data_IF_961697368333
#
_entry.id   IF_961697368333
#
_cell.length_a   1.000
_cell.length_b   1.000
_cell.length_c   1.000
_cell.angle_alpha   90.00
_cell.angle_beta   90.00
_cell.angle_gamma   90.00
#
_symmetry.space_group_name_H-M   'P 1'
#
loop_
_entity.id
_entity.type
_entity.pdbx_description
1 polymer ?
#
# COMPACT_ATOMS: atom_id res chain seq x y z
N UNK A 1 31.40 -1.97 -0.08
CA UNK A 1 29.56 -3.20 0.51
C UNK A 1 29.26 -3.68 -0.83
N UNK A 2 29.01 -5.18 -0.63
CA UNK A 2 28.87 -6.07 -1.93
C UNK A 2 27.17 -5.25 -2.27
N UNK A 3 26.70 -5.34 -3.27
CA UNK A 3 25.40 -5.27 -3.69
C UNK A 3 24.61 -6.69 -4.02
N UNK A 4 23.88 -6.75 -2.38
CA UNK A 4 22.56 -7.92 -2.50
C UNK A 4 21.77 -7.84 -3.93
N UNK A 5 21.15 -9.04 -4.36
CA UNK A 5 20.11 -8.82 -5.20
C UNK A 5 18.79 -8.63 -4.67
N UNK A 6 18.77 -9.24 -3.27
CA UNK A 6 17.81 -8.63 -2.01
C UNK A 6 17.53 -7.82 -2.06
N UNK A 7 16.43 -7.01 -1.21
CA UNK A 7 16.42 -5.46 -0.67
C UNK A 7 15.89 -5.90 0.54
N UNK A 8 16.38 -5.02 1.76
CA UNK A 8 16.16 -4.93 3.47
C UNK A 8 15.13 -3.54 3.25
N UNK A 9 14.43 -3.84 3.89
CA UNK A 9 13.21 -3.05 4.56
C UNK A 9 12.92 -2.75 5.80
N UNK A 10 13.63 -1.27 6.19
CA UNK A 10 12.93 -1.01 7.69
C UNK A 10 11.79 -0.31 7.99
N UNK A 11 11.00 -0.78 9.06
CA UNK A 11 9.89 -0.10 9.42
C UNK A 11 9.86 0.39 10.67
N UNK A 12 10.31 2.00 11.14
CA UNK A 12 10.62 2.25 12.54
C UNK A 12 9.59 3.34 13.19
N UNK A 13 9.82 3.73 14.22
CA UNK A 13 8.85 4.67 14.71
C UNK A 13 8.42 4.21 16.17
N UNK A 14 7.92 5.71 16.72
CA UNK A 14 7.58 5.43 18.50
C UNK A 14 7.15 4.44 18.61
N UNK A 15 6.68 3.84 19.78
CA UNK A 15 5.87 2.87 20.36
C UNK A 15 4.45 3.54 20.19
N UNK A 16 3.43 2.27 19.80
CA UNK A 16 1.59 3.25 19.72
C UNK A 16 2.39 3.11 17.55
N UNK A 17 2.97 3.42 17.07
CA UNK A 17 3.26 4.17 16.01
C UNK A 17 2.11 2.97 14.78
N UNK A 18 1.89 1.67 15.18
CA UNK A 18 1.25 0.45 14.26
C UNK A 18 2.06 -0.04 13.32
N UNK A 19 3.47 -0.21 13.82
CA UNK A 19 4.41 -0.52 13.19
C UNK A 19 4.40 -2.27 12.83
N UNK A 20 3.77 -2.82 13.75
CA UNK A 20 3.95 -4.36 13.38
C UNK A 20 2.45 -4.74 12.20
N UNK A 21 1.42 -3.70 12.62
CA UNK A 21 0.82 -3.81 11.57
C UNK A 21 1.40 -3.62 10.26
N UNK A 22 1.49 -2.69 9.86
CA UNK A 22 2.06 -2.50 8.67
C UNK A 22 3.27 -3.10 7.79
N UNK A 23 4.11 -3.58 9.06
CA UNK A 23 5.30 -4.47 8.63
C UNK A 23 4.15 -5.98 7.80
N UNK A 24 2.82 -6.21 8.69
CA UNK A 24 2.39 -7.44 7.86
C UNK A 24 1.65 -7.08 6.75
N UNK A 25 0.64 -6.11 6.89
CA UNK A 25 0.08 -5.48 5.55
C UNK A 25 1.60 -5.16 4.02
N UNK A 26 2.86 -5.03 4.11
CA UNK A 26 3.72 -4.89 3.48
C UNK A 26 3.99 -6.52 3.34
N UNK A 27 4.38 -7.27 4.16
CA UNK A 27 4.41 -8.91 3.84
C UNK A 27 3.68 -9.57 3.07
N UNK A 28 2.50 -8.98 3.17
CA UNK A 28 1.27 -9.83 2.57
C UNK A 28 1.46 -9.19 1.28
N UNK A 29 1.49 -8.19 0.57
CA UNK A 29 1.22 -7.23 -0.55
C UNK A 29 2.72 -8.00 -1.31
N UNK A 30 3.94 -7.49 -0.40
CA UNK A 30 5.02 -8.11 -1.44
C UNK A 30 4.58 -9.87 -1.40
N UNK A 31 4.34 -10.87 -1.07
CA UNK A 31 3.66 -12.15 -1.27
C UNK A 31 2.85 -12.01 -2.59
N UNK A 32 2.08 -11.59 -2.19
CA UNK A 32 0.55 -11.11 -3.51
C UNK A 32 1.26 -10.73 -4.61
N UNK A 33 2.52 -10.06 -4.82
CA UNK A 33 3.32 -9.87 -5.90
C UNK A 33 4.14 -10.61 -6.56
N UNK A 34 4.44 -11.76 -5.97
CA UNK A 34 5.16 -12.73 -6.08
C UNK A 34 6.62 -12.43 -5.81
N UNK A 35 6.79 -11.99 -4.95
CA UNK A 35 8.03 -11.73 -3.91
C UNK A 35 8.58 -12.81 -2.86
N UNK A 36 9.56 -13.55 -2.85
CA UNK A 36 10.26 -14.09 -1.82
C UNK A 36 10.56 -13.25 -0.62
N UNK A 37 9.63 -13.06 0.39
CA UNK A 37 9.70 -12.41 1.33
C UNK A 37 10.08 -12.84 2.67
N UNK A 38 10.85 -12.71 3.70
CA UNK A 38 11.43 -12.61 4.70
C UNK A 38 11.27 -11.73 5.70
N UNK A 39 11.01 -12.57 7.30
CA UNK A 39 10.84 -11.11 8.28
C UNK A 39 11.32 -11.34 9.29
N UNK A 40 12.01 -10.29 9.96
CA UNK A 40 12.81 -10.05 11.53
C UNK A 40 12.13 -8.95 12.17
N UNK A 41 12.05 -9.43 13.64
CA UNK A 41 11.61 -7.85 14.53
C UNK A 41 12.49 -7.91 15.16
N UNK A 42 12.84 -6.72 15.73
CA UNK A 42 14.07 -6.27 16.54
C UNK A 42 13.12 -5.52 17.89
N UNK A 43 13.38 -6.10 19.39
CA UNK A 43 14.50 -6.85 19.50
C UNK A 43 13.83 -8.35 19.26
N UNK A 44 14.84 -9.13 19.03
CA UNK A 44 14.06 -10.88 19.03
C UNK A 44 14.03 -11.50 20.13
N UNK A 45 12.92 -11.08 21.24
CA UNK A 45 12.79 -10.98 22.52
C UNK A 45 12.95 -13.01 22.54
N UNK A 46 13.06 -13.64 23.41
CA UNK A 46 13.15 -15.28 23.60
C UNK A 46 14.34 -15.53 23.22
N UNK A 47 15.57 -14.79 22.45
CA UNK A 47 16.98 -15.13 21.74
C UNK A 47 17.99 -15.16 22.69
N UNK A 48 19.17 -16.08 22.79
CA UNK A 48 19.94 -15.27 23.46
C UNK A 48 20.65 -13.95 22.93
N UNK A 49 20.92 -13.64 22.07
CA UNK A 49 21.24 -12.59 21.66
C UNK A 49 20.18 -11.32 21.92
N UNK A 50 19.11 -11.34 22.50
CA UNK A 50 18.00 -10.24 22.58
C UNK A 50 18.08 -10.19 24.09
N UNK A 51 19.02 -11.26 25.28
CA UNK A 51 19.10 -11.18 26.69
C UNK A 51 19.31 -9.72 27.15
N UNK A 52 20.37 -9.45 26.86
CA UNK A 52 20.97 -7.71 27.64
C UNK A 52 19.48 -6.74 27.34
N UNK A 53 18.99 -7.03 25.82
CA UNK A 53 17.66 -5.56 25.84
C UNK A 53 16.89 -5.98 26.69
N UNK A 54 16.14 -7.66 27.18
CA UNK A 54 15.54 -8.28 27.73
C UNK A 54 15.82 -7.25 29.82
N UNK A 55 16.90 -7.56 30.12
CA UNK A 55 17.06 -7.47 31.14
C UNK A 55 17.51 -5.92 31.05
N UNK A 56 17.69 -5.02 30.40
CA UNK A 56 17.62 -3.45 30.25
C UNK A 56 16.15 -3.37 30.63
N UNK A 57 15.75 -3.59 29.32
CA UNK A 57 13.86 -3.16 29.95
C UNK A 57 13.31 -3.55 30.96
N UNK A 58 13.44 -4.38 31.47
CA UNK A 58 13.16 -4.97 32.51
C UNK A 58 14.26 -4.41 34.12
N UNK A 59 14.62 -3.21 33.55
CA UNK A 59 15.47 -2.27 34.71
C UNK A 59 16.65 -2.87 35.37
N UNK A 60 17.56 -3.87 35.27
CA UNK A 60 18.18 -4.70 35.58
C UNK A 60 19.61 -4.36 35.52
N UNK A 61 19.54 -3.09 34.75
CA UNK A 61 21.14 -2.46 34.77
C UNK A 61 20.48 -0.72 35.19
N UNK A 62 19.72 -0.37 36.18
CA UNK A 62 18.96 0.78 36.35
C UNK A 62 18.27 1.43 35.69
N UNK A 63 18.27 2.66 36.13
CA UNK A 63 17.12 3.74 34.96
C UNK A 63 17.95 3.36 33.34
N UNK A 64 16.92 4.06 32.58
CA UNK A 64 17.49 4.10 31.39
C UNK A 64 18.69 5.24 31.11
N UNK A 65 18.57 6.58 32.01
CA UNK A 65 19.27 7.45 32.04
C UNK A 65 20.59 7.20 32.87
N UNK A 66 20.91 6.11 33.74
CA UNK A 66 21.79 5.66 34.22
C UNK A 66 22.88 4.42 33.18
N UNK A 67 21.57 3.80 32.32
CA UNK A 67 22.89 2.75 31.08
C UNK A 67 22.93 3.74 30.03
N UNK A 68 22.62 4.99 29.84
CA UNK A 68 23.28 6.00 28.63
C UNK A 68 23.15 5.74 27.48
N UNK A 69 22.89 6.31 26.44
CA UNK A 69 22.22 5.64 24.91
C UNK A 69 23.76 4.88 24.51
N UNK A 70 24.44 5.18 24.93
CA UNK A 70 26.15 4.58 23.74
C UNK A 70 25.77 2.99 24.68
N UNK A 71 25.63 2.82 25.87
CA UNK A 71 25.63 1.36 26.27
C UNK A 71 24.11 0.61 25.94
N UNK A 72 23.12 1.23 25.97
CA UNK A 72 21.91 1.07 25.24
C UNK A 72 21.87 0.56 23.98
N UNK A 73 22.52 1.28 23.07
CA UNK A 73 22.52 0.76 21.89
C UNK A 73 23.34 -0.28 21.31
N UNK A 74 24.44 -0.89 22.22
CA UNK A 74 25.46 -1.91 22.36
C UNK A 74 24.53 -3.31 22.56
N UNK A 75 23.59 -2.97 23.44
CA UNK A 75 22.96 -4.41 23.00
C UNK A 75 21.89 -4.53 22.02
N UNK A 76 21.03 -3.69 21.77
CA UNK A 76 20.28 -3.95 20.64
C UNK A 76 20.99 -3.99 19.32
N UNK A 77 22.33 -3.76 19.04
CA UNK A 77 23.30 -4.01 17.93
C UNK A 77 23.89 -5.31 17.83
N UNK A 78 23.93 -5.53 19.06
CA UNK A 78 24.38 -7.26 19.26
C UNK A 78 23.39 -8.09 18.74
N UNK A 79 21.94 -7.85 19.09
CA UNK A 79 21.14 -8.60 18.83
C UNK A 79 20.41 -8.62 16.80
N UNK A 80 21.30 -7.16 16.40
CA UNK A 80 20.95 -7.11 14.94
C UNK A 80 22.22 -7.90 14.61
N UNK A 81 23.42 -7.91 15.00
CA UNK A 81 24.45 -8.39 14.51
C UNK A 81 23.98 -10.44 14.55
N UNK A 82 24.02 -10.85 15.63
CA UNK A 82 23.30 -12.32 15.48
C UNK A 82 22.63 -12.54 14.14
N UNK A 83 21.47 -12.08 14.19
CA UNK A 83 20.35 -11.78 13.12
C UNK A 83 21.19 -11.25 12.02
N UNK A 84 22.16 -10.95 11.36
CA UNK A 84 23.38 -10.43 10.21
C UNK A 84 23.32 -11.12 9.51
N UNK A 85 23.82 -12.17 9.91
CA UNK A 85 24.29 -13.73 9.27
C UNK A 85 23.14 -14.24 8.02
N UNK A 86 22.02 -14.46 8.94
CA UNK A 86 20.73 -14.90 8.27
C UNK A 86 20.16 -14.18 6.91
N UNK A 87 20.22 -12.75 7.65
CA UNK A 87 19.89 -11.44 6.60
C UNK A 87 20.75 -11.47 5.89
N UNK A 88 21.99 -11.85 5.69
CA UNK A 88 22.65 -11.76 4.50
C UNK A 88 22.52 -12.71 3.52
N UNK A 89 22.45 -13.93 4.30
CA UNK A 89 22.30 -14.99 3.46
C UNK A 89 20.63 -15.05 2.64
N UNK A 90 19.63 -14.05 2.89
CA UNK A 90 18.64 -14.17 2.03
C UNK A 90 18.34 -12.97 1.45
N UNK A 91 19.52 -11.60 1.84
CA UNK A 91 19.71 -10.86 0.33
C UNK A 91 20.05 -11.48 -0.72
N UNK A 92 21.58 -11.95 -0.24
CA UNK A 92 22.12 -12.51 -1.36
C UNK A 92 21.32 -13.64 -2.15
N UNK A 93 20.25 -14.40 -1.69
CA UNK A 93 19.17 -15.18 -2.80
C UNK A 93 18.59 -14.47 -3.10
N UNK A 94 18.18 -13.04 -3.19
CA UNK A 94 17.55 -12.08 -3.96
C UNK A 94 16.47 -12.09 -3.38
N UNK A 95 15.79 -12.49 -1.47
CA UNK A 95 14.85 -12.64 -1.14
C UNK A 95 14.64 -10.67 -0.20
N UNK A 96 13.36 -10.33 -0.74
CA UNK A 96 13.28 -8.82 -0.16
C UNK A 96 12.70 -9.54 1.93
N UNK A 97 13.61 -8.66 2.64
CA UNK A 97 13.75 -8.41 4.39
C UNK A 97 12.79 -7.46 4.29
N UNK A 98 11.74 -7.85 5.04
CA UNK A 98 10.94 -6.48 6.15
C UNK A 98 11.55 -7.22 7.68
N UNK A 99 11.65 -5.71 7.65
CA UNK A 99 12.54 -5.52 9.69
C UNK A 99 11.53 -4.51 9.98
N UNK A 100 10.70 -5.07 11.05
CA UNK A 100 10.22 -4.51 12.26
C UNK A 100 11.14 -3.81 13.04
N UNK A 101 11.32 -2.49 13.01
CA UNK A 101 12.52 -1.77 14.17
C UNK A 101 14.13 -2.64 13.20
N UNK A 102 15.23 -1.17 13.32
CA UNK A 102 16.31 -1.56 12.87
C UNK A 102 17.46 -0.77 13.47
N UNK A 103 18.50 -0.37 12.88
CA UNK A 103 19.25 0.93 13.50
C UNK A 103 18.63 1.93 13.36
N UNK A 104 17.45 2.62 12.75
CA UNK A 104 16.34 3.71 13.38
C UNK A 104 15.79 3.97 14.27
N UNK A 105 15.28 2.51 15.26
CA UNK A 105 15.10 2.49 16.49
C UNK A 105 16.33 3.13 17.26
N UNK A 106 17.19 2.94 17.16
CA UNK A 106 18.43 2.99 18.20
C UNK A 106 18.83 4.66 18.11
N UNK A 107 18.60 5.40 16.69
CA UNK A 107 18.27 6.46 16.53
C UNK A 107 17.70 7.45 16.89
N UNK A 108 16.37 7.09 17.09
CA UNK A 108 15.05 7.90 17.62
C UNK A 108 15.23 7.84 19.06
N UNK A 109 15.16 6.38 19.88
CA UNK A 109 14.84 6.30 20.90
C UNK A 109 16.34 6.62 21.98
N UNK A 110 17.82 6.24 21.45
CA UNK A 110 18.58 6.85 22.21
C UNK A 110 19.51 8.01 21.88
N UNK A 111 18.98 8.78 20.45
CA UNK A 111 19.40 9.98 19.87
C UNK A 111 18.26 10.83 20.73
N UNK A 112 17.18 10.78 21.23
CA UNK A 112 16.20 11.52 21.78
C UNK A 112 16.77 11.46 23.41
N UNK A 113 17.73 10.75 23.87
CA UNK A 113 18.53 11.19 25.35
C UNK A 113 18.99 11.97 25.20
N UNK A 114 19.76 12.63 24.15
CA UNK A 114 21.00 13.27 23.58
C UNK A 114 20.70 15.23 22.96
N UNK A 115 20.12 15.67 24.04
CA UNK A 115 20.21 16.61 23.95
C UNK A 115 20.56 17.97 23.43
N UNK A 116 21.88 18.20 23.79
CA UNK A 116 23.12 18.96 22.69
C UNK A 116 23.27 18.04 20.87
N UNK A 117 22.86 19.18 20.34
CA UNK A 117 22.62 18.67 19.01
C UNK A 117 24.01 17.72 18.34
N UNK A 118 25.48 18.66 18.77
CA UNK A 118 26.44 18.19 18.18
C UNK A 118 26.96 17.01 19.09
N UNK A 119 26.70 16.45 20.22
CA UNK A 119 26.73 15.35 20.99
C UNK A 119 25.80 14.52 20.27
N UNK A 120 24.49 14.61 19.79
CA UNK A 120 24.07 14.09 18.85
C UNK A 120 24.27 13.28 17.67
N UNK A 121 24.95 14.38 17.33
CA UNK A 121 25.65 14.11 15.90
C UNK A 121 26.94 13.17 16.00
N UNK A 122 27.61 13.26 16.87
CA UNK A 122 28.91 12.50 17.37
C UNK A 122 28.15 10.87 17.82
N UNK A 123 27.05 11.07 18.40
CA UNK A 123 26.62 9.95 18.48
C UNK A 123 25.80 8.99 17.20
N UNK A 124 24.97 9.50 16.37
CA UNK A 124 24.81 8.95 15.32
C UNK A 124 25.93 8.67 14.54
N UNK A 125 26.70 9.09 14.04
CA UNK A 125 28.14 9.37 13.58
C UNK A 125 28.91 7.90 14.46
N UNK A 126 29.00 7.78 15.60
CA UNK A 126 29.46 6.45 15.91
C UNK A 126 28.58 5.60 16.10
N UNK A 127 27.61 5.34 15.93
CA UNK A 127 26.34 4.01 15.83
C UNK A 127 26.42 3.45 14.49
N UNK A 128 26.62 4.50 13.58
CA UNK A 128 26.78 4.28 12.38
C UNK A 128 27.91 3.12 12.14
N UNK A 129 29.19 3.74 12.76
CA UNK A 129 30.54 3.16 12.41
C UNK A 129 30.78 1.92 13.25
N UNK A 130 29.97 1.63 14.07
CA UNK A 130 29.36 0.19 15.06
C UNK A 130 28.72 -0.86 14.21
N UNK A 131 27.72 -0.10 13.76
CA UNK A 131 26.97 -0.94 13.16
C UNK A 131 26.92 -1.80 11.57
N UNK A 132 27.42 -0.47 11.06
CA UNK A 132 27.91 -0.80 9.24
C UNK A 132 29.25 -0.80 8.91
N UNK A 133 30.22 -0.36 9.97
CA UNK A 133 31.45 -0.14 9.77
C UNK A 133 31.97 -2.18 10.73
N UNK A 134 32.26 -1.70 11.92
CA UNK A 134 32.84 -2.69 13.13
C UNK A 134 31.98 -4.34 12.80
N UNK A 135 30.65 -3.98 12.89
CA UNK A 135 29.66 -5.42 12.92
C UNK A 135 29.05 -5.99 11.51
N UNK A 136 29.50 -4.79 10.73
CA UNK A 136 28.81 -4.57 9.23
C UNK A 136 27.93 -5.40 8.90
N UNK A 137 26.50 -4.86 9.73
CA UNK A 137 25.56 -5.67 9.51
C UNK A 137 24.88 -5.28 8.50
N UNK A 138 23.74 -6.03 7.49
CA UNK A 138 23.28 -5.08 6.09
C UNK A 138 23.11 -3.70 6.28
N UNK A 139 22.77 -2.67 5.70
CA UNK A 139 22.52 -1.48 5.66
C UNK A 139 21.39 -1.40 4.94
N UNK A 140 19.89 -1.27 5.38
CA UNK A 140 18.52 -0.84 4.91
C UNK A 140 18.83 -0.09 3.35
N UNK A 141 17.96 -1.08 2.31
CA UNK A 141 17.80 0.00 1.39
C UNK A 141 16.48 1.16 1.13
N UNK A 142 15.68 0.93 2.04
CA UNK A 142 15.08 2.21 2.68
C UNK A 142 14.75 2.11 4.12
N UNK A 143 14.59 2.92 4.86
CA UNK A 143 13.87 2.83 6.03
C UNK A 143 12.98 3.63 5.91
N UNK A 144 11.92 2.96 6.67
CA UNK A 144 10.54 3.81 7.09
C UNK A 144 9.73 4.00 8.18
N UNK A 145 10.06 5.71 8.40
CA UNK A 145 9.56 6.17 9.82
C UNK A 145 7.75 6.27 9.24
N UNK A 146 7.34 5.83 10.70
CA UNK A 146 6.34 5.76 10.83
C UNK A 146 5.87 7.09 12.03
N UNK A 147 5.30 8.29 11.20
CA UNK A 147 4.75 9.34 12.32
C UNK A 147 3.66 9.24 13.28
N UNK A 148 3.32 9.05 14.15
CA UNK A 148 2.41 9.11 15.01
C UNK A 148 2.35 10.11 16.08
N UNK A 149 1.76 11.53 16.51
CA UNK A 149 2.50 12.33 17.37
C UNK A 149 2.45 11.70 19.14
N UNK A 150 3.06 11.68 19.89
CA UNK A 150 3.51 10.62 20.78
C UNK A 150 2.16 10.61 21.75
N UNK A 151 1.53 11.30 21.68
CA UNK A 151 -0.11 11.62 22.78
C UNK A 151 -0.63 10.64 22.01
N UNK A 152 -1.43 10.77 20.77
CA UNK A 152 -1.92 9.51 20.07
C UNK A 152 -1.59 8.28 20.23
N UNK A 153 -0.22 8.06 19.94
CA UNK A 153 0.75 6.83 20.33
C UNK A 153 0.59 6.13 21.30
N UNK A 154 0.81 6.70 22.68
CA UNK A 154 0.86 6.65 24.27
C UNK A 154 -0.52 6.02 24.46
N UNK A 155 -1.82 6.96 23.73
CA UNK A 155 -3.11 6.11 23.90
C UNK A 155 -3.29 4.95 23.49
N UNK A 156 -2.80 4.25 22.49
CA UNK A 156 -2.66 3.04 21.38
C UNK A 156 -1.82 2.14 22.47
N UNK A 157 -0.63 2.52 22.57
CA UNK A 157 0.40 1.82 23.80
C UNK A 157 -0.63 1.09 25.28
N UNK A 158 -1.74 2.02 25.85
CA UNK A 158 -2.51 1.77 26.70
C UNK A 158 -3.45 0.66 26.68
N UNK A 159 -4.19 0.81 25.38
CA UNK A 159 -4.80 -0.61 24.48
C UNK A 159 -4.22 -1.83 24.45
N UNK A 160 -3.42 -1.88 23.96
CA UNK A 160 -2.30 -2.81 23.91
C UNK A 160 -2.56 -4.28 25.35
N UNK A 161 -2.45 -5.19 24.91
CA UNK A 161 -2.65 -6.27 26.32
C UNK A 161 -0.61 -6.49 27.31
N UNK A 162 -0.63 -6.85 28.29
CA UNK A 162 0.37 -7.03 29.05
C UNK A 162 1.58 -7.86 28.04
N UNK A 163 2.53 -7.55 28.03
CA UNK A 163 4.02 -8.58 27.11
C UNK A 163 4.62 -9.65 28.24
N UNK A 164 4.89 -10.40 27.71
CA UNK A 164 5.61 -11.81 28.53
C UNK A 164 6.66 -11.40 28.93
N UNK A 165 7.71 -10.14 27.53
CA UNK A 165 9.10 -10.24 28.14
C UNK A 165 9.09 -9.44 29.25
N UNK A 166 8.30 -8.42 29.83
CA UNK A 166 8.02 -7.28 30.86
C UNK A 166 7.22 -7.99 31.93
N UNK A 167 7.24 -9.34 32.52
CA UNK A 167 6.66 -9.88 33.12
C UNK A 167 4.98 -9.90 33.29
N UNK A 168 4.41 -9.61 31.99
CA UNK A 168 2.71 -9.02 32.13
C UNK A 168 2.44 -7.63 31.93
N UNK A 169 3.65 -6.63 32.30
CA UNK A 169 3.42 -5.40 32.55
C UNK A 169 2.79 -4.66 31.23
N UNK A 170 1.92 -3.87 31.05
CA UNK A 170 1.59 -3.21 29.96
C UNK A 170 2.06 -2.18 29.02
N UNK A 171 3.57 -1.71 29.99
CA UNK A 171 4.68 -1.01 29.39
C UNK A 171 6.21 -1.42 30.39
N UNK A 172 7.08 -1.43 29.51
CA UNK A 172 8.03 -0.89 29.83
C UNK A 172 8.74 0.44 30.08
N UNK A 173 10.07 -0.04 30.69
CA UNK A 173 10.85 1.63 30.95
C UNK A 173 10.86 2.56 30.02
N UNK A 174 10.47 2.78 28.72
CA UNK A 174 10.46 3.66 28.14
C UNK A 174 8.91 3.65 27.29
N UNK A 175 7.97 3.43 27.59
CA UNK A 175 7.15 3.26 27.37
C UNK A 175 6.00 3.95 28.16
N UNK A 176 6.42 4.11 29.46
CA UNK A 176 6.10 4.56 30.77
C UNK A 176 6.26 6.07 30.48
N UNK A 177 6.80 6.89 29.71
CA UNK A 177 7.48 8.26 29.71
C UNK A 177 7.34 8.79 28.25
N UNK A 178 5.86 9.37 28.48
CA UNK A 178 5.75 10.38 27.25
C UNK A 178 6.90 11.26 27.18
N UNK A 179 7.59 12.24 27.84
CA UNK A 179 8.30 12.56 27.46
C UNK A 179 9.67 12.07 26.17
N UNK A 180 9.79 10.96 26.66
CA UNK A 180 10.94 9.97 26.13
C UNK A 180 10.10 9.61 24.65
N UNK A 181 9.10 9.19 24.65
CA UNK A 181 7.93 9.39 23.11
C UNK A 181 8.22 10.60 22.47
N UNK A 182 7.98 11.58 23.16
CA UNK A 182 8.12 13.31 22.75
C UNK A 182 9.50 12.99 21.96
N UNK A 183 10.58 12.76 22.34
CA UNK A 183 11.79 13.43 22.34
C UNK A 183 12.25 12.41 21.35
N UNK A 184 11.77 11.16 21.20
CA UNK A 184 11.74 10.25 20.04
C UNK A 184 11.28 10.72 18.60
N UNK A 185 10.25 11.06 18.92
CA UNK A 185 9.43 11.42 17.55
C UNK A 185 10.21 12.86 17.38
N UNK A 186 10.60 14.01 17.89
CA UNK A 186 11.33 14.94 17.32
C UNK A 186 12.84 14.32 16.72
N UNK A 187 13.31 13.22 17.20
CA UNK A 187 14.76 13.04 16.61
C UNK A 187 14.29 12.09 15.36
N UNK A 188 13.06 11.35 14.89
CA UNK A 188 12.85 10.84 14.04
C UNK A 188 12.44 11.67 12.97
N UNK A 189 11.89 12.99 13.08
CA UNK A 189 11.48 13.91 12.13
C UNK A 189 12.66 14.79 11.85
N UNK A 190 14.04 15.12 12.62
CA UNK A 190 14.95 15.67 12.56
C UNK A 190 15.73 14.44 11.18
N UNK A 191 15.95 13.30 11.41
CA UNK A 191 16.76 12.16 10.71
C UNK A 191 16.07 12.24 9.44
N UNK A 192 14.60 12.30 9.55
CA UNK A 192 13.65 11.89 8.43
C UNK A 192 14.17 13.11 7.11
N UNK A 193 14.36 14.27 8.11
CA UNK A 193 14.56 15.59 6.93
C UNK A 193 16.25 15.63 6.67
N UNK A 194 16.96 14.71 7.41
CA UNK A 194 18.77 15.29 7.01
C UNK A 194 19.03 13.93 6.36
N UNK A 195 18.59 12.98 6.33
CA UNK A 195 19.14 11.56 5.83
C UNK A 195 17.98 11.42 4.62
N UNK A 196 18.29 11.46 3.31
CA UNK A 196 17.56 10.81 1.93
C UNK A 196 16.95 9.34 2.24
N UNK A 197 17.77 8.40 2.43
CA UNK A 197 17.24 7.05 2.82
C UNK A 197 16.08 6.75 4.13
N UNK A 198 15.74 7.68 4.80
CA UNK A 198 14.94 7.53 5.74
C UNK A 198 13.56 8.63 5.15
N UNK A 199 12.30 7.76 5.23
CA UNK A 199 10.91 8.27 4.61
C UNK A 199 10.26 8.72 5.51
N UNK A 200 9.80 9.58 5.85
CA UNK A 200 8.57 9.31 6.56
C UNK A 200 6.94 9.32 6.12
N UNK A 201 6.39 8.91 7.09
CA UNK A 201 4.86 8.09 6.90
C UNK A 201 4.20 8.95 7.68
N UNK A 202 3.09 10.00 7.33
CA UNK A 202 2.00 10.77 8.30
C UNK A 202 1.33 9.31 8.57
N UNK A 203 0.82 9.09 9.94
CA UNK A 203 -0.19 8.12 10.23
C UNK A 203 -1.68 8.64 10.86
N UNK A 204 -1.21 10.15 10.80
CA UNK A 204 -2.83 11.39 11.13
C UNK A 204 -2.57 12.00 10.17
N UNK A 205 -4.17 12.05 9.93
CA UNK A 205 -4.74 13.77 9.77
C UNK A 205 -5.19 14.41 10.35
N UNK A 206 -5.56 15.55 10.33
CA UNK A 206 -5.89 16.47 11.52
C UNK A 206 -6.35 15.95 13.06
N UNK A 207 -5.41 15.33 13.35
CA UNK A 207 -5.36 14.53 14.90
C UNK A 207 -6.03 13.23 14.94
N UNK A 208 -6.68 12.81 13.69
CA UNK A 208 -6.68 11.42 14.11
C UNK A 208 -5.70 10.66 13.17
N UNK A 209 -5.85 9.06 13.82
CA UNK A 209 -5.57 8.13 13.05
C UNK A 209 -5.71 7.74 11.45
N UNK A 210 -4.99 7.43 10.68
CA UNK A 210 -5.25 6.77 9.43
C UNK A 210 -5.99 5.71 9.58
N UNK A 211 -7.02 5.03 8.62
CA UNK A 211 -6.90 3.84 8.65
C UNK A 211 -5.80 2.83 8.23
N UNK A 212 -5.56 1.79 8.31
CA UNK A 212 -4.00 1.02 8.49
C UNK A 212 -4.14 0.70 7.26
N UNK A 213 -5.17 0.23 6.12
CA UNK A 213 -5.00 0.48 4.72
C UNK A 213 -4.18 2.09 3.86
N UNK A 214 -4.47 2.68 4.16
CA UNK A 214 -4.49 4.27 4.39
C UNK A 214 -2.89 3.96 4.34
N UNK A 215 -2.39 3.77 5.50
CA UNK A 215 -1.01 4.02 5.71
C UNK A 215 -0.21 3.07 4.59
N UNK A 216 -0.68 1.49 4.94
CA UNK A 216 -0.45 0.71 3.86
C UNK A 216 0.15 0.99 2.41
N UNK A 217 -0.98 2.33 2.08
CA UNK A 217 -0.72 2.51 0.61
C UNK A 217 0.40 3.54 0.29
N UNK A 218 0.21 4.06 1.11
CA UNK A 218 1.55 5.39 1.59
C UNK A 218 3.06 4.62 1.50
N UNK A 219 3.19 3.45 2.43
CA UNK A 219 3.90 2.83 2.79
C UNK A 219 4.56 1.94 0.94
N UNK A 220 3.71 1.25 0.65
CA UNK A 220 3.50 0.44 -0.73
C UNK A 220 4.15 1.49 -1.92
N UNK A 221 3.94 2.85 -1.91
CA UNK A 221 4.04 3.42 -2.85
C UNK A 221 5.79 3.99 -2.82
N UNK A 222 6.35 3.88 -1.85
CA UNK A 222 8.17 3.98 -1.19
C UNK A 222 8.23 2.60 -1.40
N UNK A 223 7.93 1.71 -1.26
CA UNK A 223 8.46 0.47 -1.70
C UNK A 223 8.34 0.21 -2.91
N UNK A 224 7.73 0.22 -3.79
CA UNK A 224 7.71 0.28 -5.39
C UNK A 224 8.39 1.09 -6.01
N UNK A 225 8.89 2.17 -5.38
CA UNK A 225 10.44 2.84 -5.95
C UNK A 225 11.72 2.09 -6.09
N UNK A 226 11.81 1.55 -4.60
CA UNK A 226 13.34 0.95 -4.48
C UNK A 226 13.06 -0.52 -5.36
N UNK A 227 12.04 -0.95 -5.59
CA UNK A 227 11.85 -2.48 -6.13
C UNK A 227 11.98 -2.35 -7.70
N UNK A 228 11.72 -0.76 -7.94
CA UNK A 228 11.55 -0.90 -9.50
C UNK A 228 10.06 -1.30 -10.47
N UNK A 229 9.33 -1.07 -9.59
CA UNK A 229 7.89 -1.52 -9.82
C UNK A 229 7.32 -0.34 -10.74
N UNK A 230 6.19 -1.07 -11.81
CA UNK A 230 5.65 0.23 -11.77
C UNK A 230 5.03 1.16 -10.70
N UNK A 231 5.17 1.92 -11.18
CA UNK A 231 3.91 3.14 -10.14
C UNK A 231 2.58 3.50 -10.22
N UNK A 232 1.96 2.01 -9.30
CA UNK A 232 0.41 2.13 -9.85
C UNK A 232 0.34 3.91 -9.99
N UNK A 233 -0.69 4.95 -11.18
CA UNK A 233 -1.05 5.40 -11.32
C UNK A 233 -1.78 5.84 -9.61
N UNK A 234 -1.69 6.92 -9.04
CA UNK A 234 -2.21 7.16 -7.70
C UNK A 234 -3.66 6.36 -7.45
N UNK A 235 -3.78 6.07 -6.37
CA UNK A 235 -4.53 4.99 -5.31
C UNK A 235 -6.01 5.65 -6.33
N UNK A 236 -6.21 4.93 -7.63
CA UNK A 236 -7.36 5.36 -8.13
C UNK A 236 -8.52 6.03 -7.58
N UNK A 237 -8.60 7.34 -7.77
CA UNK A 237 -9.75 8.38 -7.44
C UNK A 237 -11.21 7.19 -8.29
N UNK A 238 -11.93 6.62 -7.42
CA UNK A 238 -13.00 5.27 -7.25
C UNK A 238 -13.55 5.98 -9.37
N UNK A 239 -13.39 5.03 -10.15
CA UNK A 239 -13.26 5.18 -11.81
C UNK A 239 -14.66 5.54 -11.96
N UNK A 240 -14.82 6.77 -12.25
CA UNK A 240 -15.96 7.87 -12.45
C UNK A 240 -16.28 8.19 -13.69
N UNK A 241 -17.10 7.47 -14.41
CA UNK A 241 -17.78 7.62 -15.46
C UNK A 241 -18.73 8.93 -15.22
N UNK A 242 -18.22 10.07 -16.69
CA UNK A 242 -18.90 10.98 -16.54
C UNK A 242 -20.24 10.85 -17.33
N UNK A 243 -21.40 10.57 -17.50
CA UNK A 243 -22.78 10.74 -18.09
C UNK A 243 -23.25 11.99 -18.39
N UNK A 244 -23.68 12.11 -19.83
CA UNK A 244 -24.64 13.70 -19.66
C UNK A 244 -25.72 13.04 -20.14
N UNK A 245 -26.90 13.39 -19.91
CA UNK A 245 -28.10 12.59 -20.52
C UNK A 245 -28.34 13.69 -21.77
N UNK A 246 -28.98 13.37 -22.72
CA UNK A 246 -29.16 14.42 -24.46
C UNK A 246 -31.16 14.30 -24.33
N UNK A 247 -31.26 13.75 -23.73
CA UNK A 247 -32.94 13.25 -23.53
C UNK A 247 -33.39 13.19 -22.27
N UNK A 248 -34.89 13.69 -22.14
CA UNK A 248 -35.60 13.83 -20.38
C UNK A 248 -36.04 12.37 -20.40
N UNK A 249 -35.76 11.34 -21.27
CA UNK A 249 -36.54 9.57 -21.06
C UNK A 249 -34.87 9.36 -21.26
N UNK A 250 -33.98 9.96 -20.99
CA UNK A 250 -32.77 8.97 -21.00
C UNK A 250 -32.86 8.53 -19.77
N UNK A 251 -32.11 7.32 -19.07
CA UNK A 251 -32.07 6.39 -17.86
C UNK A 251 -30.19 6.52 -17.83
N UNK A 252 -29.65 6.95 -16.67
CA UNK A 252 -28.27 7.16 -16.77
C UNK A 252 -27.91 5.22 -16.48
N UNK A 253 -26.73 5.28 -16.97
CA UNK A 253 -26.17 3.32 -16.34
C UNK A 253 -26.41 2.70 -15.42
N UNK A 254 -26.91 1.58 -14.94
CA UNK A 254 -26.83 1.00 -13.43
C UNK A 254 -26.85 -0.50 -13.09
N UNK A 255 -25.72 -0.61 -12.29
CA UNK A 255 -25.48 -1.65 -12.28
C UNK A 255 -26.45 -2.93 -11.88
N UNK A 256 -26.46 -4.01 -12.86
CA UNK A 256 -27.69 -5.11 -13.01
C UNK A 256 -28.01 -5.65 -11.56
N UNK A 257 -26.99 -5.78 -10.68
CA UNK A 257 -26.45 -6.22 -9.16
C UNK A 257 -26.03 -5.34 -8.58
N UNK A 258 -25.58 -5.30 -7.08
CA UNK A 258 -24.95 -4.42 -6.49
C UNK A 258 -23.35 -5.44 -6.24
N UNK A 259 -23.03 -6.22 -6.99
CA UNK A 259 -21.74 -7.01 -7.63
C UNK A 259 -21.51 -6.83 -9.02
N UNK A 260 -22.36 -6.58 -9.66
CA UNK A 260 -21.95 -6.64 -11.10
C UNK A 260 -21.15 -5.53 -11.92
N UNK A 261 -20.12 -6.52 -12.31
CA UNK A 261 -18.45 -5.76 -12.87
C UNK A 261 -19.53 -4.88 -14.55
N UNK A 262 -21.07 -4.89 -14.36
CA UNK A 262 -21.05 -4.23 -15.67
C UNK A 262 -22.32 -2.96 -15.55
N UNK A 263 -22.19 -2.36 -16.05
CA UNK A 263 -23.66 -1.19 -16.06
C UNK A 263 -24.79 -1.60 -17.34
N UNK A 264 -25.94 -1.41 -16.99
CA UNK A 264 -26.72 -1.78 -18.12
C UNK A 264 -27.11 -0.30 -18.49
N UNK A 265 -27.63 -0.68 -20.13
CA UNK A 265 -27.67 0.57 -20.95
C UNK A 265 -29.07 0.44 -21.15
N UNK A 266 -29.60 1.29 -21.36
CA UNK A 266 -31.43 1.42 -21.76
C UNK A 266 -31.59 2.22 -22.88
N UNK A 267 -32.54 2.11 -23.30
CA UNK A 267 -33.36 2.88 -24.58
C UNK A 267 -34.13 3.72 -23.89
N UNK A 268 -33.67 4.72 -24.91
CA UNK A 268 -34.67 5.99 -24.74
C UNK A 268 -36.09 6.45 -25.32
N UNK A 269 -36.05 5.51 -26.23
CA UNK A 269 -37.38 5.33 -27.05
C UNK A 269 -38.09 4.00 -27.31
N UNK A 270 -38.60 3.88 -28.19
CA UNK A 270 -39.86 2.28 -28.43
C UNK A 270 -38.93 2.23 -29.81
N UNK A 271 -39.08 0.75 -30.53
CA UNK A 271 -38.29 -0.07 -30.80
C UNK A 271 -39.03 -0.80 -31.56
N UNK A 272 -39.61 -1.66 -32.95
CA UNK A 272 -39.76 -2.12 -33.10
C UNK A 272 -38.76 -3.30 -34.09
N UNK A 273 -38.35 -4.34 -33.87
CA UNK A 273 -37.11 -5.00 -34.64
C UNK A 273 -37.46 -6.48 -35.26
N UNK A 274 -37.38 -6.58 -36.55
CA UNK A 274 -38.19 -7.79 -37.27
C UNK A 274 -36.82 -8.50 -37.40
N UNK A 275 -37.32 -9.42 -37.30
CA UNK A 275 -36.31 -10.89 -37.68
C UNK A 275 -35.15 -10.33 -38.74
N UNK A 276 -34.38 -10.79 -38.49
CA UNK A 276 -33.20 -10.58 -39.46
C UNK A 276 -32.47 -9.06 -39.58
N UNK A 277 -33.70 -8.21 -39.10
CA UNK A 277 -33.26 -6.77 -38.70
C UNK A 277 -32.16 -6.00 -38.02
N UNK A 278 -31.08 -4.93 -38.87
CA UNK A 278 -30.01 -4.51 -37.61
C UNK A 278 -30.76 -3.02 -37.29
N UNK A 279 -30.95 -2.49 -36.07
CA UNK A 279 -31.49 -1.64 -35.76
C UNK A 279 -29.98 -0.63 -34.72
N UNK A 280 -30.21 0.69 -34.99
CA UNK A 280 -29.19 1.42 -33.92
C UNK A 280 -30.34 2.22 -32.80
N UNK A 281 -30.35 1.36 -31.91
CA UNK A 281 -31.45 2.18 -31.17
C UNK A 281 -30.49 3.34 -29.97
N UNK A 282 -31.07 4.23 -29.59
CA UNK A 282 -30.80 5.81 -29.01
C UNK A 282 -31.12 5.57 -27.61
N UNK A 283 -29.40 5.57 -26.70
CA UNK A 283 -29.53 5.56 -25.58
C UNK A 283 -29.95 7.13 -24.92
N UNK A 284 -29.93 8.09 -25.50
CA UNK A 284 -30.01 9.63 -25.22
C UNK A 284 -28.96 10.28 -24.16
N UNK A 285 -27.93 9.33 -24.47
CA UNK A 285 -26.90 9.43 -23.44
C UNK A 285 -25.25 10.03 -24.09
N UNK A 286 -24.62 10.63 -23.38
CA UNK A 286 -23.26 10.32 -23.83
C UNK A 286 -22.58 10.07 -22.72
N UNK A 287 -21.42 9.21 -22.76
CA UNK A 287 -20.47 8.96 -21.71
C UNK A 287 -19.04 8.90 -22.19
N UNK A 288 -18.50 9.30 -21.08
CA UNK A 288 -16.85 9.75 -21.07
C UNK A 288 -16.03 8.86 -20.64
N UNK A 289 -15.73 7.81 -21.33
CA UNK A 289 -14.49 6.61 -20.87
C UNK A 289 -13.17 7.19 -20.66
N UNK A 290 -12.83 7.03 -19.33
CA UNK A 290 -11.58 8.09 -18.74
C UNK A 290 -10.08 7.37 -19.94
N UNK A 291 -9.40 7.92 -20.11
CA UNK A 291 -8.04 8.24 -20.49
C UNK A 291 -7.48 6.21 -19.87
N UNK A 292 -7.06 5.78 -20.64
CA UNK A 292 -6.17 4.77 -20.28
C UNK A 292 -7.32 3.24 -20.26
N UNK A 293 -8.46 3.24 -20.28
CA UNK A 293 -9.41 2.63 -20.37
C UNK A 293 -10.67 2.53 -21.69
N UNK A 294 -11.15 1.62 -21.99
CA UNK A 294 -11.99 1.34 -23.19
C UNK A 294 -13.18 0.91 -22.55
N UNK A 295 -13.99 1.21 -23.29
CA UNK A 295 -16.03 0.77 -22.65
C UNK A 295 -16.07 -0.52 -23.46
N UNK A 296 -16.59 -1.41 -23.53
CA UNK A 296 -16.76 -3.16 -24.50
C UNK A 296 -18.62 -3.37 -23.93
N UNK A 297 -19.10 -3.13 -25.08
CA UNK A 297 -20.34 -3.14 -25.28
C UNK A 297 -20.83 -4.74 -25.38
N UNK A 298 -21.89 -5.47 -24.48
CA UNK A 298 -22.28 -7.01 -24.57
C UNK A 298 -23.59 -7.00 -24.79
N UNK A 299 -24.41 -7.88 -25.55
CA UNK A 299 -25.47 -8.40 -25.03
C UNK A 299 -25.86 -8.99 -23.92
N UNK A 300 -26.60 -7.97 -23.61
CA UNK A 300 -27.42 -8.59 -22.09
C UNK A 300 -28.33 -9.84 -22.42
N UNK A 301 -27.63 -10.76 -21.40
CA UNK A 301 -28.20 -12.39 -21.18
C UNK A 301 -29.69 -12.38 -21.71
N UNK A 302 -30.89 -11.49 -21.10
CA UNK A 302 -31.74 -12.00 -21.13
C UNK A 302 -32.30 -11.47 -22.42
N UNK A 303 -32.01 -10.41 -23.14
CA UNK A 303 -32.41 -10.61 -24.35
C UNK A 303 -31.67 -11.20 -25.42
N UNK A 304 -30.41 -11.23 -25.14
CA UNK A 304 -29.64 -12.53 -26.07
C UNK A 304 -30.42 -13.82 -26.00
N UNK A 305 -30.76 -14.34 -24.90
CA UNK A 305 -31.82 -15.54 -24.88
C UNK A 305 -32.57 -15.75 -25.87
N UNK A 306 -33.51 -14.23 -26.31
CA UNK A 306 -34.14 -14.17 -27.08
C UNK A 306 -33.55 -13.98 -28.71
N UNK A 307 -32.56 -14.68 -28.92
CA UNK A 307 -32.30 -13.83 -30.32
C UNK A 307 -31.84 -12.44 -30.92
N UNK A 308 -31.28 -11.35 -29.12
CA UNK A 308 -31.17 -10.42 -29.42
C UNK A 308 -29.92 -10.10 -28.99
N UNK A 309 -29.00 -9.54 -30.03
CA UNK A 309 -27.66 -9.58 -29.95
C UNK A 309 -27.14 -7.78 -30.16
N UNK A 310 -26.04 -7.67 -29.82
CA UNK A 310 -25.16 -6.78 -30.07
C UNK A 310 -24.20 -7.35 -30.53
N UNK A 311 -24.14 -5.74 -31.93
CA UNK A 311 -23.08 -5.88 -33.24
C UNK A 311 -22.13 -5.29 -33.01
N UNK A 312 -21.81 -3.92 -32.48
CA UNK A 312 -20.63 -3.34 -31.97
C UNK A 312 -20.52 -2.75 -30.65
N UNK A 313 -19.20 -3.31 -30.38
CA UNK A 313 -18.75 -3.38 -28.94
C UNK A 313 -17.91 -2.57 -28.28
N UNK A 314 -17.09 -1.63 -29.20
CA UNK A 314 -15.73 -1.00 -28.58
C UNK A 314 -16.11 1.01 -28.35
N UNK A 315 -16.21 0.90 -27.11
CA UNK A 315 -15.98 2.77 -27.22
C UNK A 315 -14.72 3.21 -26.16
N UNK A 316 -14.02 3.75 -27.28
CA UNK A 316 -12.88 4.52 -26.73
C UNK A 316 -13.17 5.82 -26.12
N UNK A 317 -12.02 6.28 -25.21
CA UNK A 317 -11.77 6.88 -24.49
C UNK A 317 -12.10 8.49 -25.21
N UNK A 318 -11.65 8.65 -26.49
CA UNK A 318 -11.82 9.55 -27.71
C UNK A 318 -13.34 9.95 -28.24
N UNK A 319 -13.80 8.83 -27.90
CA UNK A 319 -15.54 9.35 -28.40
C UNK A 319 -16.77 9.85 -27.26
N UNK A 320 -17.26 10.85 -27.75
CA UNK A 320 -18.01 12.08 -27.91
C UNK A 320 -19.53 12.07 -28.04
N UNK A 321 -19.45 10.94 -29.33
CA UNK A 321 -21.05 11.22 -29.30
C UNK A 321 -22.18 11.10 -28.56
N UNK A 322 -23.18 10.46 -28.63
CA UNK A 322 -24.08 9.64 -28.49
C UNK A 322 -23.63 8.25 -28.25
N UNK A 323 -24.19 7.63 -27.35
CA UNK A 323 -23.93 6.35 -27.18
C UNK A 323 -25.71 5.38 -27.59
N UNK A 324 -25.04 5.12 -29.03
CA UNK A 324 -26.17 4.28 -29.44
C UNK A 324 -25.62 2.61 -30.00
N UNK A 325 -26.78 2.05 -29.67
CA UNK A 325 -26.54 0.84 -29.44
C UNK A 325 -27.05 -0.11 -30.86
N UNK A 326 -26.24 -0.83 -31.50
CA UNK A 326 -26.72 -1.45 -33.16
C UNK A 326 -27.14 -2.75 -31.94
N UNK A 327 -28.47 -3.50 -32.50
CA UNK A 327 -28.97 -4.63 -32.02
C UNK A 327 -29.18 -5.38 -33.74
N UNK A 328 -29.13 -6.70 -33.56
CA UNK A 328 -30.00 -8.12 -34.37
C UNK A 328 -30.85 -8.46 -33.71
N UNK A 329 -31.89 -8.77 -34.43
CA UNK A 329 -32.75 -9.83 -34.34
C UNK A 329 -32.54 -10.92 -35.07
N UNK A 330 -31.78 -12.16 -34.57
CA UNK A 330 -31.87 -13.33 -35.05
C UNK A 330 -33.09 -14.28 -34.75
N UNK A 331 -33.93 -14.06 -33.94
CA UNK A 331 -34.48 -14.87 -33.86
C UNK A 331 -36.09 -14.76 -34.98
N UNK A 332 -36.96 -15.61 -34.91
CA UNK A 332 -38.20 -15.56 -36.37
C UNK A 332 -39.37 -14.47 -35.61
N UNK A 333 -39.17 -13.67 -34.59
CA UNK A 333 -40.78 -12.78 -34.00
C UNK A 333 -39.99 -11.97 -34.04
N UNK A 334 -40.65 -10.30 -34.21
CA UNK A 334 -40.48 -9.21 -34.28
C UNK A 334 -40.38 -9.21 -32.62
N UNK A 335 -39.17 -8.61 -32.05
CA UNK A 335 -38.81 -7.62 -30.84
C UNK A 335 -39.02 -6.35 -30.78
N UNK A 336 -40.25 -6.25 -29.51
CA UNK A 336 -40.23 -4.84 -28.98
C UNK A 336 -39.27 -4.27 -28.06
N UNK A 337 -38.66 -3.64 -28.18
CA UNK A 337 -38.24 -2.54 -26.79
C UNK A 337 -38.47 -1.26 -26.97
N UNK A 338 -39.26 -1.30 -25.50
CA UNK A 338 -39.93 -0.06 -24.69
C UNK A 338 -38.84 0.88 -24.27
N UNK A 339 -38.98 2.16 -23.91
CA UNK A 339 -38.47 2.93 -23.52
C UNK A 339 -38.27 2.80 -22.03
N UNK A 340 -36.67 2.99 -21.90
CA UNK A 340 -36.14 2.40 -20.34
C UNK A 340 -36.24 0.89 -20.27
N UNK A 341 -36.08 0.12 -21.41
CA UNK A 341 -35.81 -1.00 -21.78
C UNK A 341 -34.33 -1.37 -21.00
N UNK A 342 -33.53 -2.27 -20.46
CA UNK A 342 -32.31 -2.68 -20.41
C UNK A 342 -31.82 -3.21 -22.19
N UNK A 343 -30.80 -2.98 -22.86
CA UNK A 343 -31.17 -3.10 -23.86
C UNK A 343 -28.93 -4.06 -24.66
N UNK A 344 -28.31 -3.39 -23.75
CA UNK A 344 -27.02 -3.67 -23.66
C UNK A 344 -26.37 -3.93 -22.52
N UNK A 345 -25.18 -4.09 -21.81
CA UNK A 345 -24.48 -3.92 -20.70
C UNK A 345 -22.98 -3.64 -20.91
N UNK A 346 -22.63 -2.13 -20.69
CA UNK A 346 -21.14 -1.80 -20.49
C UNK A 346 -20.15 -2.36 -19.39
N UNK A 347 -19.22 -2.74 -20.04
CA UNK A 347 -17.78 -3.19 -19.24
C UNK A 347 -17.30 -2.14 -19.62
N UNK A 348 -15.96 -1.67 -18.57
CA UNK A 348 -15.36 -0.37 -18.52
C UNK A 348 -13.69 -1.40 -18.24
N UNK A 349 -13.14 -1.43 -19.00
CA UNK A 349 -11.40 -2.12 -19.35
C UNK A 349 -10.80 -1.35 -19.17
N UNK A 350 -9.53 -1.80 -18.20
CA UNK A 350 -8.48 -0.89 -18.36
C UNK A 350 -7.41 -1.73 -19.55
N UNK A 351 -6.98 -0.74 -20.38
CA UNK A 351 -5.82 -1.58 -21.81
C UNK A 351 -4.33 -0.97 -21.68
N UNK A 352 -3.93 -1.74 -22.29
CA UNK A 352 -2.58 -1.35 -22.20
C UNK A 352 -2.51 -0.80 -24.01
N UNK A 353 -1.41 0.42 -24.10
CA UNK A 353 -1.32 0.78 -25.42
C UNK A 353 0.37 0.35 -26.22
N UNK A 354 0.64 -0.67 -26.81
CA UNK A 354 1.75 -1.24 -26.82
C UNK A 354 2.37 -0.51 -27.92
N UNK A 355 3.82 -0.08 -28.05
CA UNK A 355 4.25 0.07 -29.51
C UNK A 355 4.26 -1.06 -30.24
N UNK A 356 4.21 -0.95 -31.62
CA UNK A 356 4.63 -1.82 -32.61
C UNK A 356 5.95 -1.68 -33.42
N UNK A 357 6.54 -2.29 -33.22
CA UNK A 357 7.57 -2.50 -34.17
C UNK A 357 7.79 -3.77 -35.12
N UNK A 358 8.05 -3.65 -36.04
CA UNK A 358 8.44 -4.67 -37.38
C UNK A 358 9.97 -5.42 -36.82
N UNK A 359 9.51 -6.78 -36.63
CA UNK A 359 10.49 -7.37 -36.22
C UNK A 359 10.54 -9.21 -36.82
N UNK A 360 10.89 -9.94 -36.67
CA UNK A 360 11.20 -11.37 -36.83
C UNK A 360 10.89 -11.81 -35.64
N UNK A 361 9.35 -12.81 -35.82
CA UNK A 361 9.29 -13.52 -34.63
C UNK A 361 10.11 -14.83 -34.66
N UNK A 362 11.22 -15.23 -33.60
CA UNK A 362 11.77 -16.14 -33.37
C UNK A 362 11.15 -17.35 -32.52
N UNK A 363 10.40 -18.40 -32.93
CA UNK A 363 10.27 -19.33 -31.90
C UNK A 363 10.82 -20.07 -31.05
#
# INVERSE_FOLDING_TARGET
>A
MGHYKGKLISIDGIDGSGKSVQTKLLVERLKVTGFKVETVDFPRYGKKSAGLVEKYLNGKYGSAEKVGPYRASLFYAIDRYDASFKIKKWLAQGRIVVSNRYTGSNLGHQGGKIKNALARKAFFDWLYKLEYGLLAIPKPDLNIFLHVPAEIAQTLVDRKRGRAYIGGRKRDIHEDDLEHLKNAEKIYLEIARAYPDFELINCTIDGEMLKPGETADQVWKKVKNILSLPMDDEPSKPLRLVVERLACSAKLPAPARADSGGFDLFSSDFYALSPGERLAVSTGIKILIPPGYVGLLRSKNDIAKQGIHTIVGVIESSFTGELIITLINLSDKIFQITMGQAIAQLLVQKIESPSIIEGKISV
#
